data_IF_623985360281
#
_entry.id   IF_623985360281
#
_cell.length_a   1.000
_cell.length_b   1.000
_cell.length_c   1.000
_cell.angle_alpha   90.00
_cell.angle_beta   90.00
_cell.angle_gamma   90.00
#
_symmetry.space_group_name_H-M   'P 1'
#
loop_
_entity.id
_entity.type
_entity.pdbx_description
1 polymer ?
#
# COMPACT_ATOMS: atom_id res chain seq x y z
N UNK A 1 15.29 -0.18 20.90
CA UNK A 1 14.72 0.83 21.19
C UNK A 1 14.89 2.13 20.13
N UNK A 2 14.63 1.98 18.89
CA UNK A 2 15.16 3.30 18.09
C UNK A 2 14.07 4.58 19.03
N UNK A 3 15.01 5.65 19.17
CA UNK A 3 14.51 6.34 20.11
C UNK A 3 14.28 7.21 19.39
N UNK A 4 12.63 8.05 19.46
CA UNK A 4 11.58 8.75 18.28
C UNK A 4 12.63 10.16 18.44
N UNK A 5 12.99 11.11 17.93
CA UNK A 5 13.30 12.43 18.51
C UNK A 5 12.11 13.30 18.74
N UNK A 6 11.36 13.10 17.85
CA UNK A 6 9.87 13.73 17.36
C UNK A 6 8.26 13.06 18.17
N UNK A 7 7.34 13.35 18.65
CA UNK A 7 6.61 12.74 18.68
C UNK A 7 5.56 12.14 17.80
N UNK A 8 5.22 11.12 17.52
CA UNK A 8 4.07 10.52 16.71
C UNK A 8 2.62 10.58 17.44
N UNK A 9 1.73 10.79 16.45
CA UNK A 9 -0.02 10.53 16.77
C UNK A 9 0.34 8.84 16.20
N UNK A 10 -0.10 8.27 17.64
CA UNK A 10 0.16 6.36 17.19
C UNK A 10 -1.45 6.16 17.19
N UNK A 11 -1.47 5.27 16.70
CA UNK A 11 -0.40 4.22 16.04
C UNK A 11 -0.27 4.88 14.36
N UNK A 12 0.83 4.51 14.32
CA UNK A 12 1.79 4.90 13.38
C UNK A 12 2.11 3.45 12.22
N UNK A 13 1.81 3.90 11.05
CA UNK A 13 1.73 2.69 10.23
C UNK A 13 2.99 2.94 9.11
N UNK A 14 3.40 2.05 8.50
CA UNK A 14 4.60 1.91 7.47
C UNK A 14 5.05 1.03 6.70
N UNK A 15 5.02 0.93 5.13
CA UNK A 15 5.55 0.13 4.37
C UNK A 15 6.75 -0.66 5.38
N UNK A 16 7.24 -2.21 5.23
CA UNK A 16 8.31 -2.43 5.70
C UNK A 16 9.82 -2.38 4.83
N UNK A 17 9.29 -1.76 3.66
CA UNK A 17 10.63 -1.14 2.74
C UNK A 17 11.12 0.58 3.59
N UNK A 18 10.16 0.63 4.41
CA UNK A 18 10.63 2.45 4.83
C UNK A 18 11.04 1.74 6.36
N UNK A 19 11.31 0.70 6.90
CA UNK A 19 11.48 0.76 8.42
C UNK A 19 12.64 1.80 8.90
N UNK A 20 13.52 1.76 7.34
CA UNK A 20 15.22 2.81 7.99
C UNK A 20 14.94 4.64 7.33
N UNK A 21 13.64 4.50 6.87
CA UNK A 21 13.14 5.91 6.45
C UNK A 21 13.25 6.97 7.90
N UNK A 22 13.29 8.03 7.67
CA UNK A 22 12.93 9.47 8.53
C UNK A 22 11.11 9.19 8.66
N UNK A 23 10.24 9.50 9.16
CA UNK A 23 9.32 9.39 9.10
C UNK A 23 8.60 10.91 9.36
N UNK A 24 7.40 11.55 8.73
CA UNK A 24 7.12 12.27 9.20
C UNK A 24 5.91 12.92 8.69
N UNK A 25 5.20 12.68 9.67
CA UNK A 25 3.61 12.66 9.67
C UNK A 25 3.02 13.90 9.01
N UNK A 26 2.86 13.97 7.97
CA UNK A 26 2.10 15.48 7.31
C UNK A 26 0.48 15.81 6.83
N UNK A 27 0.38 14.30 7.34
CA UNK A 27 -1.42 14.25 7.79
C UNK A 27 -1.70 13.47 9.38
N UNK A 28 -2.38 13.46 10.05
CA UNK A 28 -2.66 12.26 10.84
C UNK A 28 -3.97 11.63 10.08
N UNK A 29 -4.18 10.16 10.49
CA UNK A 29 -5.07 9.21 9.66
C UNK A 29 -5.20 9.01 8.24
N UNK A 30 -6.16 8.86 7.78
CA UNK A 30 -6.77 8.79 6.65
C UNK A 30 -7.76 9.71 5.88
N UNK A 31 -7.51 9.86 4.93
CA UNK A 31 -8.33 11.22 4.37
C UNK A 31 -9.62 10.29 4.04
N UNK A 32 -9.86 8.86 3.72
CA UNK A 32 -10.91 8.10 3.20
C UNK A 32 -11.72 7.50 4.41
N UNK A 33 -10.84 7.16 5.06
CA UNK A 33 -10.95 5.95 6.38
C UNK A 33 -12.24 5.05 6.66
N UNK A 34 -12.79 4.76 5.43
CA UNK A 34 -14.57 3.97 5.14
C UNK A 34 -14.19 2.82 5.02
N UNK A 35 -13.23 2.37 4.39
CA UNK A 35 -12.39 0.43 3.83
C UNK A 35 -12.95 0.02 4.61
N UNK A 36 -14.25 -1.30 4.63
CA UNK A 36 -14.55 -2.61 5.66
C UNK A 36 -13.28 -3.34 6.22
N UNK A 37 -11.91 -3.45 5.21
CA UNK A 37 -11.52 -4.05 5.91
C UNK A 37 -10.11 -3.48 6.93
N UNK A 38 -10.37 -2.10 6.90
CA UNK A 38 -9.02 -1.07 7.40
C UNK A 38 -9.52 -1.06 8.87
N UNK A 39 -8.69 -1.47 9.77
CA UNK A 39 -8.81 -0.91 11.06
C UNK A 39 -7.53 0.25 11.61
N UNK A 40 -6.73 0.30 10.81
CA UNK A 40 -5.07 1.01 10.69
C UNK A 40 -5.81 2.39 11.70
N UNK A 41 -6.80 3.49 10.77
CA UNK A 41 -6.63 4.68 11.46
C UNK A 41 -8.10 5.00 12.25
N UNK A 42 -8.99 3.63 12.57
CA UNK A 42 -10.36 4.11 12.94
C UNK A 42 -10.27 5.04 14.29
N UNK A 43 -8.82 4.84 15.21
CA UNK A 43 -8.80 5.67 16.25
C UNK A 43 -8.22 7.03 15.83
N UNK A 44 -8.30 7.31 14.96
CA UNK A 44 -7.97 8.87 14.34
C UNK A 44 -8.97 9.66 13.27
N UNK A 45 -9.23 10.90 14.14
CA UNK A 45 -9.73 11.85 13.18
C UNK A 45 -8.67 12.29 11.85
N UNK A 46 -9.05 12.42 10.62
CA UNK A 46 -8.38 12.89 10.00
C UNK A 46 -8.13 14.32 9.91
N UNK A 47 -7.18 14.83 9.93
CA UNK A 47 -6.10 16.66 9.76
C UNK A 47 -5.06 16.65 9.16
N UNK A 48 -4.66 18.11 8.71
CA UNK A 48 -3.87 18.26 8.00
C UNK A 48 -3.03 18.64 8.78
N UNK A 49 -1.27 18.76 8.62
CA UNK A 49 -0.22 19.26 9.99
C UNK A 49 0.06 20.81 9.60
N UNK A 50 0.20 21.62 9.71
CA UNK A 50 1.01 23.04 9.88
C UNK A 50 2.22 22.96 9.35
N UNK A 51 2.34 23.91 8.14
CA UNK A 51 4.33 23.51 7.47
C UNK A 51 4.57 24.19 8.99
N UNK A 52 4.56 25.32 9.87
CA UNK A 52 5.13 25.36 10.82
C UNK A 52 5.92 24.90 12.28
N UNK A 53 4.56 23.52 12.18
CA UNK A 53 5.13 22.38 13.48
C UNK A 53 6.09 21.60 12.09
N UNK A 54 5.97 21.15 10.96
CA UNK A 54 6.56 20.17 9.86
C UNK A 54 8.00 20.48 9.93
N UNK A 55 8.30 22.42 9.71
CA UNK A 55 9.18 22.66 9.59
C UNK A 55 10.25 22.31 10.89
N UNK A 56 9.96 22.57 12.40
CA UNK A 56 10.29 21.96 13.48
C UNK A 56 10.81 20.54 13.38
N UNK A 57 10.06 19.79 13.00
CA UNK A 57 10.38 18.22 13.30
C UNK A 57 11.38 18.26 12.03
N UNK A 58 11.06 18.54 10.92
CA UNK A 58 12.03 17.80 10.10
C UNK A 58 13.23 18.98 10.16
N UNK A 59 13.32 19.74 11.04
CA UNK A 59 15.02 20.16 11.89
C UNK A 59 15.24 19.13 12.60
N UNK A 60 14.23 18.83 13.71
CA UNK A 60 14.85 17.71 14.74
C UNK A 60 15.31 16.51 14.29
N UNK A 61 14.79 16.09 13.26
CA UNK A 61 14.93 14.57 12.44
C UNK A 61 16.51 14.83 11.88
N UNK A 62 16.22 16.38 11.18
CA UNK A 62 18.07 16.32 10.60
C UNK A 62 18.64 16.57 11.76
N UNK A 63 18.95 16.97 12.83
CA UNK A 63 19.92 17.48 13.97
C UNK A 63 19.90 15.42 14.27
N UNK A 64 18.94 15.07 14.77
CA UNK A 64 18.95 13.91 15.14
C UNK A 64 20.12 12.96 14.21
N UNK A 65 19.89 12.69 12.76
CA UNK A 65 20.33 11.27 12.16
C UNK A 65 21.53 12.24 11.67
N UNK A 66 21.80 13.28 11.68
CA UNK A 66 23.04 14.06 11.48
C UNK A 66 23.44 13.67 9.73
N UNK A 67 22.59 13.83 9.05
CA UNK A 67 22.84 13.37 7.28
C UNK A 67 22.95 11.98 6.83
N UNK A 68 22.53 11.55 8.06
CA UNK A 68 22.50 9.80 7.80
C UNK A 68 21.61 9.20 6.97
N UNK A 69 20.38 10.02 7.17
CA UNK A 69 19.37 9.59 6.45
C UNK A 69 19.18 9.70 5.06
N UNK A 70 18.66 8.43 4.19
CA UNK A 70 18.67 8.53 2.50
C UNK A 70 17.51 8.63 2.24
N UNK A 71 16.10 8.58 2.86
CA UNK A 71 14.49 8.68 2.72
C UNK A 71 13.88 8.82 3.80
N UNK A 72 13.11 9.62 3.17
CA UNK A 72 11.51 10.42 4.08
C UNK A 72 10.80 9.80 3.88
N UNK A 73 9.85 9.25 4.69
CA UNK A 73 8.22 8.87 4.48
C UNK A 73 7.51 9.67 5.23
N UNK A 74 6.42 10.13 4.14
CA UNK A 74 5.55 10.68 4.30
C UNK A 74 4.00 10.16 4.87
N UNK A 75 3.62 10.30 6.30
CA UNK A 75 2.76 9.53 6.82
C UNK A 75 1.35 10.67 7.26
N UNK A 76 0.28 10.51 7.44
CA UNK A 76 -0.17 9.22 8.10
C UNK A 76 -0.62 8.11 6.42
N UNK A 77 -1.71 7.89 6.82
CA UNK A 77 -2.41 6.72 5.72
C UNK A 77 -2.99 7.47 4.48
N UNK A 78 -2.78 8.57 4.49
CA UNK A 78 -2.78 9.73 2.74
C UNK A 78 -2.14 10.37 2.62
N UNK A 79 -0.97 10.98 2.68
CA UNK A 79 -0.51 12.03 3.44
C UNK A 79 -0.65 12.94 1.52
N UNK A 80 -0.46 12.23 0.98
CA UNK A 80 -0.35 12.59 -0.64
C UNK A 80 -2.42 13.26 -1.39
N UNK A 81 -2.89 13.45 0.05
CA UNK A 81 -4.03 13.90 -0.36
C UNK A 81 -3.62 15.76 -0.26
N UNK A 82 -2.74 16.04 1.00
CA UNK A 82 -2.51 17.44 0.20
C UNK A 82 -2.43 17.91 -0.97
N UNK A 83 -2.68 19.26 -1.31
CA UNK A 83 -2.50 19.94 -2.45
C UNK A 83 -1.07 20.14 -2.42
N UNK A 84 -0.69 20.59 -4.20
CA UNK A 84 0.69 20.40 -4.43
C UNK A 84 1.19 21.70 -3.69
N UNK A 85 0.23 22.62 -3.66
CA UNK A 85 1.13 24.05 -3.03
C UNK A 85 1.18 23.93 -1.26
N UNK A 86 0.76 22.91 -0.94
CA UNK A 86 1.21 22.30 0.62
C UNK A 86 2.03 21.41 0.40
N UNK A 87 2.15 20.55 -0.20
CA UNK A 87 3.35 19.15 -0.32
C UNK A 87 4.57 20.08 -0.56
N UNK A 88 4.42 21.11 -1.77
CA UNK A 88 5.97 21.42 -2.44
C UNK A 88 6.86 22.43 -1.46
N UNK A 89 5.66 23.34 -0.29
CA UNK A 89 6.85 24.01 0.71
C UNK A 89 7.62 22.92 1.55
N UNK A 90 6.43 21.71 2.00
CA UNK A 90 7.06 20.51 2.64
C UNK A 90 8.27 19.72 1.99
N UNK A 91 8.22 19.26 0.80
CA UNK A 91 9.66 18.95 0.23
C UNK A 91 10.45 19.66 -0.21
N UNK A 92 10.69 20.94 0.15
CA UNK A 92 11.78 22.01 -0.07
C UNK A 92 12.13 22.09 1.35
N UNK A 93 11.68 21.93 2.23
CA UNK A 93 12.16 21.86 3.93
C UNK A 93 13.05 21.06 3.89
N UNK A 94 12.59 19.31 3.78
CA UNK A 94 12.87 18.18 3.39
C UNK A 94 14.35 18.51 2.63
N UNK A 95 14.09 18.93 1.46
CA UNK A 95 16.00 19.00 0.80
C UNK A 95 16.69 20.25 1.40
N UNK A 96 16.57 20.81 2.09
CA UNK A 96 16.66 21.84 2.87
C UNK A 96 17.68 21.41 4.01
N UNK A 97 17.35 20.25 4.49
CA UNK A 97 17.91 20.01 5.78
C UNK A 97 18.17 18.44 5.61
N UNK A 98 18.26 17.90 4.37
CA UNK A 98 18.92 15.91 4.20
C UNK A 98 19.66 16.15 2.65
N UNK A 99 20.66 16.71 2.61
CA UNK A 99 21.26 16.96 2.09
C UNK A 99 22.06 15.64 1.14
N UNK A 100 21.79 14.41 1.50
CA UNK A 100 21.97 13.29 0.66
C UNK A 100 20.50 12.11 0.12
N UNK A 101 19.51 12.56 0.26
CA UNK A 101 18.16 12.19 -0.30
C UNK A 101 18.46 11.25 -1.43
N UNK A 102 17.97 10.24 -1.30
CA UNK A 102 17.66 9.23 -2.31
C UNK A 102 16.26 9.53 -2.96
N UNK A 103 15.50 9.44 -1.97
CA UNK A 103 13.76 9.21 -2.17
C UNK A 103 13.14 9.76 -1.35
N UNK A 104 11.83 10.43 -1.53
CA UNK A 104 10.77 10.85 -0.63
C UNK A 104 9.93 9.59 -1.33
N UNK A 105 9.03 9.46 -0.45
CA UNK A 105 7.69 8.24 -0.62
C UNK A 105 6.34 9.03 0.63
N UNK A 106 5.84 8.05 -0.25
CA UNK A 106 4.38 8.49 0.74
C UNK A 106 3.14 7.45 0.46
N UNK A 107 1.96 6.97 1.54
CA UNK A 107 0.76 7.13 0.99
C UNK A 107 0.25 7.59 -0.02
N UNK A 108 -0.63 7.07 -1.46
CA UNK A 108 -1.26 8.00 -1.89
C UNK A 108 -2.87 7.61 -2.24
N UNK A 109 -3.58 7.49 -2.38
CA UNK A 109 -4.61 7.53 -3.38
C UNK A 109 -5.31 7.79 -4.66
N UNK A 110 -5.52 6.66 -6.01
CA UNK A 110 -5.60 7.40 -7.30
C UNK A 110 -6.20 8.58 -7.17
N UNK A 111 -7.65 8.80 -6.88
CA UNK A 111 -8.03 10.20 -6.94
C UNK A 111 -7.01 11.12 -6.58
N UNK A 112 -6.34 11.10 -5.60
CA UNK A 112 -5.01 12.12 -4.90
C UNK A 112 -3.97 12.40 -5.94
N UNK A 113 -3.79 11.61 -7.03
CA UNK A 113 -2.72 11.58 -8.12
C UNK A 113 -3.19 12.20 -8.76
N UNK A 114 -4.99 12.16 -8.86
CA UNK A 114 -5.80 12.59 -10.87
C UNK A 114 -6.41 14.22 -9.85
N UNK A 115 -6.15 14.57 -8.91
CA UNK A 115 -6.48 15.57 -8.59
C UNK A 115 -5.40 16.80 -9.05
N UNK A 116 -4.22 16.67 -8.83
CA UNK A 116 -2.86 17.57 -9.16
C UNK A 116 -2.95 17.81 -10.75
N UNK A 117 -1.90 18.47 -11.06
CA UNK A 117 -1.82 18.47 -12.69
C UNK A 117 -0.56 18.12 -13.19
N UNK A 118 -0.36 17.62 -14.22
CA UNK A 118 0.96 16.92 -14.64
C UNK A 118 2.23 17.79 -14.46
N UNK A 119 2.08 18.93 -14.30
CA UNK A 119 3.25 20.17 -13.89
C UNK A 119 3.25 19.90 -12.55
N UNK A 120 2.14 19.90 -11.70
CA UNK A 120 2.31 19.89 -10.18
C UNK A 120 2.89 18.47 -10.51
N UNK A 121 2.86 17.15 -10.43
CA UNK A 121 3.38 16.14 -10.20
C UNK A 121 5.05 15.92 -11.02
N UNK A 122 5.22 16.75 -12.07
CA UNK A 122 6.52 16.49 -12.61
C UNK A 122 7.35 17.49 -10.96
N UNK A 123 6.86 18.65 -10.76
CA UNK A 123 7.31 19.40 -9.99
C UNK A 123 7.41 18.55 -8.58
N UNK A 124 6.59 18.17 -7.90
CA UNK A 124 6.85 16.81 -7.07
C UNK A 124 7.87 15.74 -7.02
N UNK A 125 7.90 15.51 -8.30
CA UNK A 125 8.90 14.50 -8.65
C UNK A 125 10.51 14.99 -8.78
N UNK A 126 10.46 16.21 -9.17
CA UNK A 126 11.92 16.83 -9.05
C UNK A 126 12.42 17.27 -7.56
N UNK A 127 11.32 17.21 -6.97
CA UNK A 127 11.81 17.46 -5.44
C UNK A 127 11.90 16.02 -4.31
N UNK A 128 12.19 15.24 -5.08
CA UNK A 128 12.49 13.92 -4.53
C UNK A 128 11.53 13.18 -4.42
N UNK A 129 10.22 13.34 -4.68
CA UNK A 129 8.87 12.46 -4.14
C UNK A 129 9.27 11.25 -5.39
N UNK A 130 9.70 10.14 -5.35
CA UNK A 130 10.27 9.59 -6.30
C UNK A 130 9.27 8.10 -6.32
N UNK A 131 8.62 7.73 -4.87
CA UNK A 131 7.78 6.53 -4.67
C UNK A 131 5.79 6.66 -3.97
N UNK A 132 5.22 5.97 -4.59
CA UNK A 132 3.87 5.89 -4.04
C UNK A 132 3.60 4.56 -3.37
N UNK A 133 2.91 4.57 -2.13
CA UNK A 133 2.25 3.20 -2.16
C UNK A 133 0.91 3.30 -2.01
N UNK A 134 0.38 2.38 -2.77
CA UNK A 134 -1.50 2.59 -3.29
C UNK A 134 -1.89 1.16 -2.52
N UNK A 135 -2.55 0.93 -1.76
CA UNK A 135 -3.11 -0.06 -1.74
C UNK A 135 -4.38 0.03 -2.44
N UNK A 136 -4.40 -1.01 -3.71
CA UNK A 136 -5.41 -0.49 -4.20
C UNK A 136 -6.54 -1.79 -4.16
N UNK A 137 -6.29 -3.40 -3.34
CA UNK A 137 -6.83 -3.80 -2.80
C UNK A 137 -7.10 -5.30 -3.76
N UNK A 138 -7.61 -4.65 -4.58
CA UNK A 138 -8.55 -5.50 -5.87
C UNK A 138 -8.73 -4.70 -7.35
N UNK A 139 -8.77 -5.56 -8.33
CA UNK A 139 -9.35 -5.05 -9.63
C UNK A 139 -10.64 -5.18 -10.08
N UNK A 140 -11.04 -5.74 -8.99
CA UNK A 140 -12.31 -5.91 -9.21
C UNK A 140 -13.54 -4.87 -8.47
N UNK A 141 -14.32 -4.25 -9.70
CA UNK A 141 -15.21 -2.89 -9.00
C UNK A 141 -16.68 -3.54 -8.49
N UNK A 142 -16.71 -4.21 -8.67
CA UNK A 142 -18.03 -5.31 -7.55
C UNK A 142 -17.23 -5.05 -6.43
N UNK A 143 -16.17 -5.75 -5.89
CA UNK A 143 -15.33 -5.64 -4.74
C UNK A 143 -15.12 -4.61 -4.17
N UNK A 144 -14.32 -3.62 -5.00
CA UNK A 144 -14.26 -2.44 -4.66
C UNK A 144 -15.19 -1.30 -3.58
N UNK A 145 -16.97 -1.73 -4.48
CA UNK A 145 -18.10 -1.25 -3.66
C UNK A 145 -18.39 -1.82 -2.45
N UNK A 146 -18.14 -3.20 -2.29
CA UNK A 146 -18.36 -3.74 -1.41
C UNK A 146 -17.60 -3.57 -0.04
N UNK A 147 -16.57 -3.71 -0.36
CA UNK A 147 -15.29 -3.28 1.00
C UNK A 147 -15.58 -1.58 1.09
N UNK A 148 -16.14 -0.52 0.14
CA UNK A 148 -16.59 0.95 0.28
C UNK A 148 -14.84 1.50 0.05
N UNK A 149 -14.15 1.16 -0.99
CA UNK A 149 -12.99 1.66 -1.21
C UNK A 149 -12.78 3.14 -1.45
N UNK A 150 -13.94 3.26 -2.49
CA UNK A 150 -14.20 4.86 -3.16
C UNK A 150 -13.71 4.91 -4.45
N UNK A 151 -12.92 3.87 -4.97
CA UNK A 151 -12.11 3.82 -5.92
C UNK A 151 -12.45 2.97 -7.28
N UNK A 152 -12.24 3.19 -8.48
CA UNK A 152 -12.66 2.21 -9.25
C UNK A 152 -11.31 1.53 -10.36
N UNK A 153 -11.60 0.61 -11.25
CA UNK A 153 -10.65 0.10 -11.99
C UNK A 153 -10.44 1.56 -12.52
N UNK A 154 -11.15 1.87 -13.53
CA UNK A 154 -10.30 3.24 -14.02
C UNK A 154 -10.03 4.26 -13.66
N UNK A 155 -10.58 4.48 -12.52
CA UNK A 155 -9.92 5.45 -11.49
C UNK A 155 -8.34 5.35 -11.28
N UNK A 156 -8.31 4.20 -10.90
CA UNK A 156 -6.60 3.19 -10.45
C UNK A 156 -5.85 3.72 -11.57
N UNK A 157 -6.67 2.70 -12.80
CA UNK A 157 -5.34 2.88 -14.28
C UNK A 157 -4.66 3.58 -14.28
N UNK A 158 -5.59 5.13 -14.40
CA UNK A 158 -5.73 6.83 -14.34
C UNK A 158 -4.60 7.16 -14.13
N UNK A 159 -4.59 7.12 -12.60
CA UNK A 159 -3.69 7.52 -11.58
C UNK A 159 -2.94 7.10 -11.53
N UNK A 160 -2.13 5.86 -11.38
CA UNK A 160 -0.85 5.37 -11.62
C UNK A 160 -0.61 5.46 -13.10
N UNK A 161 -1.50 5.54 -13.97
CA UNK A 161 -0.60 6.22 -15.09
C UNK A 161 -0.10 7.64 -15.07
N UNK A 162 -0.89 8.00 -14.89
CA UNK A 162 -0.31 9.45 -14.76
C UNK A 162 0.74 9.81 -13.92
N UNK A 163 0.44 9.50 -12.55
CA UNK A 163 2.17 9.16 -11.46
C UNK A 163 3.24 8.80 -12.71
N UNK A 164 2.97 7.75 -13.41
CA UNK A 164 4.78 7.19 -14.41
C UNK A 164 4.66 8.01 -15.28
N UNK A 165 3.81 8.74 -15.45
CA UNK A 165 4.03 9.56 -16.53
C UNK A 165 4.91 10.80 -16.44
N UNK A 166 4.54 11.30 -15.07
CA UNK A 166 5.56 11.90 -14.28
C UNK A 166 6.97 11.19 -13.77
N UNK A 167 6.99 10.29 -13.83
CA UNK A 167 8.54 9.83 -13.26
C UNK A 167 8.21 9.25 -11.87
N UNK A 168 7.19 9.37 -11.54
CA UNK A 168 7.02 8.73 -9.94
C UNK A 168 6.52 7.60 -10.28
N UNK A 169 7.49 6.29 -9.35
CA UNK A 169 7.49 4.89 -9.03
C UNK A 169 6.05 4.32 -8.26
N UNK A 170 5.40 3.45 -8.71
CA UNK A 170 4.87 3.04 -7.34
C UNK A 170 4.87 1.52 -6.44
N UNK A 171 4.28 1.32 -5.35
CA UNK A 171 4.22 0.12 -4.98
C UNK A 171 3.28 -0.03 -4.68
N UNK A 172 2.14 -0.97 -5.43
CA UNK A 172 0.71 -1.78 -5.25
C UNK A 172 0.64 -2.61 -4.23
N UNK A 173 -0.78 -2.91 -3.80
CA UNK A 173 -0.62 -3.45 -2.93
C UNK A 173 -2.18 -4.50 -2.81
N UNK A 174 -2.09 -5.87 -3.24
CA UNK A 174 -3.69 -6.79 -3.21
C UNK A 174 -3.83 -7.39 -2.24
N UNK A 175 -5.39 -7.40 -1.83
CA UNK A 175 -5.45 -7.91 -0.47
C UNK A 175 -6.21 -9.39 -0.53
N UNK A 176 -5.40 -10.16 -0.62
CA UNK A 176 -5.44 -12.12 -0.53
C UNK A 176 -6.49 -11.86 -0.14
N UNK A 177 -7.72 -13.29 -0.28
CA UNK A 177 -8.90 -13.08 0.52
C UNK A 177 -9.67 -12.23 0.41
N UNK A 178 -10.32 -10.89 0.40
CA UNK A 178 -10.98 -10.30 0.61
C UNK A 178 -12.19 -10.37 -0.03
N UNK A 179 -12.20 -10.92 -1.19
CA UNK A 179 -13.21 -11.37 -1.45
C UNK A 179 -13.85 -12.76 -1.07
N UNK A 180 -13.15 -13.39 -0.44
CA UNK A 180 -13.61 -14.45 0.17
C UNK A 180 -14.01 -15.28 -0.60
N UNK A 181 -14.66 -16.41 -0.16
CA UNK A 181 -14.98 -17.93 -1.09
C UNK A 181 -15.87 -17.51 -2.63
N UNK A 182 -16.85 -16.65 -2.44
CA UNK A 182 -18.12 -16.48 -3.64
C UNK A 182 -17.32 -15.70 -4.61
N UNK A 183 -16.13 -14.33 -4.43
CA UNK A 183 -15.44 -13.53 -5.28
C UNK A 183 -13.79 -14.20 -5.38
N UNK A 184 -13.75 -14.68 -5.02
CA UNK A 184 -12.08 -15.21 -5.16
C UNK A 184 -11.44 -15.15 -6.50
N UNK A 185 -12.14 -16.08 -7.33
CA UNK A 185 -11.68 -16.02 -8.52
C UNK A 185 -11.87 -15.06 -9.39
N UNK A 186 -13.16 -14.18 -9.38
CA UNK A 186 -12.81 -12.33 -9.93
C UNK A 186 -12.00 -11.78 -9.41
N UNK A 187 -11.90 -11.65 -8.26
CA UNK A 187 -11.01 -10.97 -7.62
C UNK A 187 -9.44 -11.32 -8.27
N UNK A 188 -9.02 -12.28 -8.03
CA UNK A 188 -7.13 -12.87 -8.48
C UNK A 188 -7.66 -12.42 -9.89
N UNK A 189 -8.40 -12.79 -11.33
CA UNK A 189 -8.31 -12.62 -12.47
C UNK A 189 -8.46 -10.89 -12.70
N UNK A 190 -9.33 -10.44 -12.52
CA UNK A 190 -9.52 -8.78 -12.12
C UNK A 190 -8.61 -8.13 -11.31
N UNK A 191 -7.74 -8.63 -10.54
CA UNK A 191 -6.44 -7.90 -10.10
C UNK A 191 -5.03 -8.53 -10.90
N UNK A 192 -5.37 -9.02 -11.60
CA UNK A 192 -4.00 -9.82 -12.52
C UNK A 192 -4.05 -8.66 -13.57
N UNK A 193 -5.33 -8.46 -13.97
CA UNK A 193 -5.79 -7.64 -15.13
C UNK A 193 -4.91 -6.17 -14.99
N UNK A 194 -5.90 -5.31 -13.67
CA UNK A 194 -5.14 -4.51 -13.40
C UNK A 194 -3.65 -3.82 -13.65
N UNK A 195 -3.21 -5.16 -12.68
CA UNK A 195 -1.21 -5.10 -12.78
C UNK A 195 -1.34 -5.24 -14.15
N UNK A 196 -1.23 -5.82 -14.83
CA UNK A 196 -0.70 -6.20 -16.42
C UNK A 196 -1.29 -4.52 -16.92
N UNK A 197 -1.98 -3.71 -16.67
CA UNK A 197 -2.19 -2.54 -17.45
C UNK A 197 -1.28 -1.36 -17.06
N UNK A 198 -1.22 -1.73 -15.88
CA UNK A 198 -0.48 -0.60 -15.17
C UNK A 198 0.81 -0.76 -14.41
N UNK A 199 1.42 -2.09 -14.75
CA UNK A 199 2.59 -2.48 -14.68
C UNK A 199 3.70 -1.93 -13.65
N UNK A 200 3.48 -1.88 -12.85
CA UNK A 200 4.09 -0.90 -11.49
C UNK A 200 5.86 -1.58 -11.16
N UNK A 201 6.75 -0.55 -10.45
CA UNK A 201 7.60 -1.03 -10.02
C UNK A 201 7.50 -2.50 -8.83
N UNK A 202 6.86 -1.85 -7.89
CA UNK A 202 6.63 -3.06 -6.60
C UNK A 202 5.25 -3.51 -6.98
N UNK A 203 4.98 -4.66 -6.74
CA UNK A 203 3.82 -6.08 -6.25
C UNK A 203 4.31 -6.10 -4.97
N UNK A 204 2.90 -5.95 -4.01
CA UNK A 204 2.82 -6.60 -2.70
C UNK A 204 1.49 -7.54 -2.99
N UNK A 205 1.53 -8.64 -2.27
CA UNK A 205 0.22 -9.05 -1.65
C UNK A 205 0.09 -9.23 -0.18
N UNK A 206 -1.12 -9.11 0.48
CA UNK A 206 -0.98 -9.07 1.99
C UNK A 206 -2.69 -10.28 1.84
N UNK A 207 -2.43 -11.00 3.08
CA UNK A 207 -3.48 -11.99 3.37
C UNK A 207 -4.36 -10.99 4.81
N UNK A 208 -5.46 -10.83 4.24
CA UNK A 208 -6.92 -10.06 4.62
C UNK A 208 -6.71 -10.75 6.15
N UNK A 209 -6.68 -9.86 7.64
CA UNK A 209 -6.60 -10.45 8.45
C UNK A 209 -7.97 -9.35 9.01
N UNK A 210 -8.31 -10.26 9.89
CA UNK A 210 -9.78 -9.85 10.35
C UNK A 210 -9.37 -9.59 12.45
N UNK A 211 -8.79 -8.70 12.76
CA UNK A 211 -8.55 -8.35 13.82
C UNK A 211 -9.54 -8.17 15.13
N UNK A 212 -10.79 -8.21 14.55
CA UNK A 212 -12.11 -7.97 14.94
C UNK A 212 -12.44 -9.42 15.09
N UNK A 213 -12.12 -10.25 14.53
CA UNK A 213 -13.34 -11.41 14.11
C UNK A 213 -14.06 -11.44 12.48
N UNK A 214 -14.48 -12.29 12.04
CA UNK A 214 -15.49 -12.41 10.50
C UNK A 214 -16.86 -11.25 10.66
N UNK A 215 -17.09 -11.57 11.77
CA UNK A 215 -18.56 -10.77 12.32
C UNK A 215 -18.48 -9.70 11.71
N UNK A 216 -17.68 -8.79 12.55
CA UNK A 216 -16.78 -7.62 12.42
C UNK A 216 -17.37 -6.57 11.05
N UNK A 217 -16.37 -7.70 10.35
CA UNK A 217 -16.30 -7.43 9.17
C UNK A 217 -17.19 -7.71 8.12
N UNK A 218 -18.02 -8.59 8.13
CA UNK A 218 -19.35 -8.82 7.39
C UNK A 218 -20.54 -7.63 7.77
N UNK A 219 -20.39 -7.07 8.92
CA UNK A 219 -21.01 -5.58 9.05
C UNK A 219 -20.91 -4.48 8.51
N UNK A 220 -19.43 -4.46 8.02
CA UNK A 220 -18.90 -3.67 7.45
C UNK A 220 -18.86 -3.83 5.23
N UNK A 221 -18.83 -5.46 5.43
CA UNK A 221 -19.05 -5.78 3.77
C UNK A 221 -19.93 -5.38 2.96
N UNK A 222 -20.05 -5.07 2.42
CA UNK A 222 -21.69 -4.82 2.06
C UNK A 222 -22.43 -5.83 1.01
N UNK A 223 -21.44 -7.17 1.10
CA UNK A 223 -22.19 -8.04 0.24
C UNK A 223 -21.73 -9.92 1.73
N UNK A 224 -21.98 -10.67 0.87
CA UNK A 224 -21.59 -12.09 1.33
C UNK A 224 -20.37 -12.56 1.51
N UNK A 225 -19.72 -12.61 2.71
CA UNK A 225 -18.33 -12.54 3.28
C UNK A 225 -18.44 -14.11 3.71
N UNK A 226 -17.96 -15.32 3.08
CA UNK A 226 -17.34 -16.76 3.70
C UNK A 226 -15.91 -16.58 3.60
N UNK A 227 -15.07 -16.82 4.99
CA UNK A 227 -14.06 -16.70 4.91
C UNK A 227 -12.87 -18.31 4.10
N UNK A 228 -11.70 -17.90 3.41
CA UNK A 228 -11.31 -18.76 2.88
C UNK A 228 -10.36 -19.89 3.71
N UNK A 229 -10.33 -21.33 3.37
CA UNK A 229 -9.21 -22.01 4.19
C UNK A 229 -7.98 -21.35 3.67
N UNK A 230 -6.67 -21.73 4.24
CA UNK A 230 -5.52 -21.12 3.86
C UNK A 230 -4.95 -21.84 2.20
N UNK A 231 -5.25 -23.02 1.94
CA UNK A 231 -5.08 -23.51 0.85
C UNK A 231 -5.98 -23.03 -0.36
N UNK A 232 -7.13 -22.44 -0.22
CA UNK A 232 -8.16 -21.77 -0.89
C UNK A 232 -7.39 -20.06 -1.17
N UNK A 233 -6.36 -19.58 -0.14
CA UNK A 233 -6.32 -18.52 -0.34
C UNK A 233 -4.96 -18.73 -1.66
N UNK A 234 -4.37 -19.51 -0.93
CA UNK A 234 -2.56 -20.09 -1.83
C UNK A 234 -3.37 -20.13 -3.34
N UNK A 235 -4.71 -21.10 -3.36
CA UNK A 235 -5.34 -21.16 -5.04
C UNK A 235 -5.34 -19.94 -5.17
N UNK A 236 -6.02 -18.96 -4.75
CA UNK A 236 -6.22 -17.45 -5.27
C UNK A 236 -5.24 -17.11 -5.73
N UNK A 237 -4.28 -16.83 -4.84
CA UNK A 237 -2.95 -16.53 -5.40
C UNK A 237 -2.18 -17.14 -6.67
N UNK A 238 -2.30 -18.56 -6.73
CA UNK A 238 -1.86 -19.06 -7.50
C UNK A 238 -2.43 -18.88 -8.97
N UNK A 239 -3.63 -18.26 -9.22
CA UNK A 239 -4.67 -17.91 -10.17
C UNK A 239 -4.37 -16.38 -10.50
N UNK A 240 -4.12 -15.85 -9.16
CA UNK A 240 -3.82 -14.59 -9.28
C UNK A 240 -1.79 -14.12 -10.25
N UNK A 241 -1.54 -14.82 -9.54
CA UNK A 241 0.25 -14.81 -10.14
C UNK A 241 0.19 -15.71 -11.61
N UNK A 242 -1.14 -16.32 -12.02
CA UNK A 242 -0.39 -17.17 -13.39
C UNK A 242 -0.72 -16.00 -14.10
N UNK A 243 -2.45 -14.98 -14.01
CA UNK A 243 -2.49 -14.56 -15.03
C UNK A 243 -1.91 -12.81 -15.34
N UNK A 244 -0.48 -12.70 -14.56
CA UNK A 244 0.27 -11.74 -14.47
C UNK A 244 1.15 -11.85 -15.43
N UNK A 245 0.86 -10.95 -16.62
CA UNK A 245 2.01 -10.80 -18.43
C UNK A 245 2.28 -9.60 -18.16
N UNK A 246 3.06 -8.89 -16.99
CA UNK A 246 3.82 -7.70 -17.39
C UNK A 246 5.30 -8.18 -16.81
N UNK A 247 6.28 -7.00 -17.47
CA UNK A 247 7.78 -7.66 -16.96
C UNK A 247 7.99 -6.50 -16.11
N UNK A 248 9.29 -7.34 -15.63
CA UNK A 248 10.09 -6.77 -14.49
C UNK A 248 9.43 -6.25 -13.24
N UNK A 249 8.53 -6.08 -12.94
CA UNK A 249 7.24 -6.19 -11.87
C UNK A 249 8.65 -7.01 -10.14
N UNK A 250 8.75 -6.02 -9.32
CA UNK A 250 9.31 -7.02 -8.08
C UNK A 250 8.30 -7.15 -7.36
N UNK A 251 8.11 -8.72 -6.94
CA UNK A 251 7.03 -8.84 -6.14
C UNK A 251 7.40 -9.29 -4.80
N UNK A 252 6.85 -9.43 -4.26
CA UNK A 252 6.79 -9.87 -2.45
C UNK A 252 5.44 -9.86 -1.76
N UNK A 253 5.49 -11.23 -1.56
CA UNK A 253 4.54 -11.96 -0.20
C UNK A 253 5.05 -12.02 1.24
N UNK A 254 5.67 -10.95 1.36
CA UNK A 254 6.67 -11.35 3.08
C UNK A 254 6.08 -10.98 3.86
N UNK A 255 4.76 -10.57 3.91
CA UNK A 255 4.42 -10.00 5.52
C UNK A 255 4.01 -11.16 6.10
N UNK A 256 3.76 -10.36 7.44
CA UNK A 256 3.40 -11.64 8.42
C UNK A 256 1.95 -12.29 8.44
N UNK A 257 1.13 -11.25 7.55
CA UNK A 257 -0.47 -11.93 7.24
C UNK A 257 -0.32 -12.97 6.48
N UNK A 258 0.66 -13.51 5.72
CA UNK A 258 0.78 -13.99 3.90
C UNK A 258 1.02 -15.64 4.78
N UNK A 259 0.21 -16.72 4.56
CA UNK A 259 0.63 -17.71 4.83
C UNK A 259 1.70 -18.49 3.97
N UNK A 260 2.10 -17.56 2.53
CA UNK A 260 3.48 -18.30 1.75
C UNK A 260 4.07 -16.90 1.39
N UNK A 261 5.31 -17.24 1.59
CA UNK A 261 6.55 -16.24 1.26
C UNK A 261 6.90 -16.43 0.10
N UNK A 262 7.08 -15.29 -0.90
CA UNK A 262 7.30 -15.67 -1.69
C UNK A 262 7.97 -14.04 -2.58
N UNK A 263 9.07 -13.82 -3.08
CA UNK A 263 9.59 -12.81 -3.53
C UNK A 263 10.45 -13.31 -4.95
N UNK A 264 10.20 -12.78 -6.42
CA UNK A 264 10.92 -12.73 -7.58
C UNK A 264 10.69 -11.57 -8.30
N UNK A 265 10.64 -11.45 -9.29
CA UNK A 265 10.56 -10.35 -10.65
C UNK A 265 9.59 -11.18 -11.48
N UNK A 266 8.83 -10.60 -11.26
CA UNK A 266 7.87 -11.36 -12.24
C UNK A 266 7.91 -11.19 -13.64
N UNK A 267 7.78 -11.89 -14.77
CA UNK A 267 8.16 -12.82 -15.79
C UNK A 267 9.42 -13.48 -15.77
N UNK A 268 10.65 -13.26 -15.12
CA UNK A 268 11.53 -13.50 -15.01
C UNK A 268 11.81 -15.18 -13.99
N UNK A 269 11.06 -14.83 -12.97
CA UNK A 269 10.93 -15.62 -11.99
C UNK A 269 9.18 -16.37 -11.83
N UNK A 270 8.38 -16.01 -12.71
CA UNK A 270 7.21 -17.00 -12.65
C UNK A 270 7.30 -18.20 -12.21
N UNK A 271 8.12 -18.73 -13.30
CA UNK A 271 7.89 -20.33 -13.24
C UNK A 271 8.00 -21.12 -12.00
N UNK A 272 9.61 -20.30 -11.19
CA UNK A 272 9.68 -20.92 -9.87
C UNK A 272 8.73 -20.63 -8.68
N UNK A 273 7.94 -19.49 -9.37
CA UNK A 273 7.34 -18.61 -8.02
C UNK A 273 5.23 -19.59 -8.23
N UNK A 274 5.46 -20.70 -9.43
CA UNK A 274 4.37 -21.10 -9.44
C UNK A 274 4.59 -22.43 -9.00
N UNK A 275 5.71 -22.83 -8.94
CA UNK A 275 6.43 -24.84 -8.57
C UNK A 275 6.46 -24.18 -7.00
N UNK A 276 6.94 -23.04 -5.87
CA UNK A 276 6.55 -23.01 -4.74
C UNK A 276 5.22 -23.28 -4.51
N UNK A 277 4.32 -22.49 -5.58
CA UNK A 277 2.95 -22.01 -4.69
C UNK A 277 2.18 -23.99 -5.20
N UNK A 278 2.67 -23.97 -5.85
CA UNK A 278 2.38 -25.35 -6.63
C UNK A 278 2.73 -26.48 -5.16
N UNK A 279 3.61 -26.81 -4.46
CA UNK A 279 4.27 -27.17 -3.37
C UNK A 279 3.33 -26.83 -2.31
N UNK A 280 3.39 -25.33 -2.51
CA UNK A 280 2.22 -25.19 -0.60
C UNK A 280 1.03 -25.88 -1.09
N UNK A 281 0.32 -25.58 -1.75
CA UNK A 281 -0.96 -26.26 -2.05
C UNK A 281 -1.22 -27.89 -1.98
N UNK A 282 -0.33 -28.66 -2.68
CA UNK A 282 0.19 -30.05 -2.13
C UNK A 282 0.48 -30.57 -0.59
N UNK A 283 1.07 -29.44 0.51
CA UNK A 283 1.69 -29.42 1.76
C UNK A 283 0.54 -29.57 2.68
N UNK A 284 -0.33 -28.38 2.10
CA UNK A 284 -1.43 -27.63 3.24
C UNK A 284 -2.47 -27.97 3.14
N UNK A 285 -3.46 -28.79 4.22
CA UNK A 285 -4.29 -29.34 4.31
C UNK A 285 -5.44 -28.36 4.34
N UNK A 286 -6.68 -28.80 3.56
CA UNK A 286 -7.49 -27.86 3.31
C UNK A 286 -8.86 -27.99 4.39
N UNK A 287 -8.64 -28.05 5.51
CA UNK A 287 -9.38 -27.89 6.96
C UNK A 287 -8.90 -26.62 7.64
N UNK A 288 -7.30 -26.20 7.06
CA UNK A 288 -6.94 -24.93 7.92
C UNK A 288 -7.33 -23.83 7.71
N UNK A 289 -7.57 -23.10 8.86
CA UNK A 289 -8.19 -21.59 8.76
C UNK A 289 -6.91 -20.88 8.89
N UNK A 290 -6.90 -19.49 8.15
CA UNK A 290 -5.93 -18.44 8.43
C UNK A 290 -5.87 -18.39 9.87
N UNK A 291 -4.64 -18.14 10.71
CA UNK A 291 -4.82 -17.20 11.88
C UNK A 291 -5.44 -16.26 12.21
N UNK A 292 -6.19 -15.81 13.35
CA UNK A 292 -6.50 -14.69 13.56
C UNK A 292 -5.48 -13.64 13.70
N UNK A 293 -4.33 -13.05 13.16
CA UNK A 293 -2.92 -12.37 13.49
C UNK A 293 -3.60 -11.19 14.31
N UNK A 294 -3.55 -10.84 15.26
CA UNK A 294 -4.28 -9.89 16.17
C UNK A 294 -2.75 -9.03 16.22
N UNK A 295 -2.17 -8.52 14.96
CA UNK A 295 -1.04 -7.71 15.05
C UNK A 295 -0.79 -7.45 13.62
N UNK A 296 -1.41 -5.78 13.04
CA UNK A 296 -1.28 -4.85 12.41
C UNK A 296 0.07 -4.36 12.59
#
# INVERSE_FOLDING_TARGET
MFFNPIGYDEPLFRPPAEAYSAILQATIGCSWNKCAFCEMYTSKDFRTRSLDVLKKEIKTLSDYYKGHVKKVFLADGDAFVLSADKLIPILKEINSHFGRLQRISSYAMPRNILSKTDSELSELRSLGLKLLYIGIETGDDELLKLINKGETFSSTVEGIQKAHAAGIDTSIMILNGLGGKKYSEQHAIKSAEIINKISPKFLSTLTLSLPYGEEHFQNRFKGEYIQQSVVELIEELQLFINNINTDNVIYRSNHVSNNLILSGTLSKDKELLMEQIEQAIKETPRHIMPESSGML
#
